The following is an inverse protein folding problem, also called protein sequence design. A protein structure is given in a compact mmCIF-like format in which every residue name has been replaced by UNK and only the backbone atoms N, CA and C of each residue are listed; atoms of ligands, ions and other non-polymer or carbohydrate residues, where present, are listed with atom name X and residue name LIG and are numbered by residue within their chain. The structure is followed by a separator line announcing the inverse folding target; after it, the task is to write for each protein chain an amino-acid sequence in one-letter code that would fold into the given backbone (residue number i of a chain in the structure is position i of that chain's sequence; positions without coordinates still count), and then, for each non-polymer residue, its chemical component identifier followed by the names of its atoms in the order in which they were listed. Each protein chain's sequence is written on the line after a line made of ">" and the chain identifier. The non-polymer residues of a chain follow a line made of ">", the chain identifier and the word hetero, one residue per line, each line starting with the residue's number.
data_IF_194897777642
#
_entry.id   IF_194897777642
#
_cell.length_a   1.000
_cell.length_b   1.000
_cell.length_c   1.000
_cell.angle_alpha   90.00
_cell.angle_beta   90.00
_cell.angle_gamma   90.00
#
_symmetry.space_group_name_H-M   'P 1'
#
loop_
_entity.id
_entity.type
_entity.pdbx_description
1 polymer ?
#
# COMPACT_ATOMS: atom_id res chain seq x y z
N UNK A 1 -6.69 2.07 34.06
CA UNK A 1 -6.13 2.53 32.39
C UNK A 1 -5.63 3.76 31.99
N UNK A 2 -4.34 3.30 31.17
CA UNK A 2 -3.57 4.22 30.97
C UNK A 2 -4.08 4.20 29.39
N UNK A 3 -4.10 5.77 29.10
CA UNK A 3 -4.44 5.91 27.31
C UNK A 3 -3.20 5.26 27.02
N UNK A 4 -3.42 4.89 25.86
CA UNK A 4 -1.92 4.75 24.88
C UNK A 4 -2.48 5.80 23.84
N UNK A 5 -1.78 7.00 23.38
CA UNK A 5 -1.80 7.89 22.55
C UNK A 5 -1.41 7.37 21.16
N UNK A 6 -2.37 7.45 20.09
CA UNK A 6 -1.31 6.74 18.83
C UNK A 6 -0.83 8.24 18.14
N UNK A 7 0.13 7.91 17.90
CA UNK A 7 0.33 8.53 16.19
C UNK A 7 -0.13 8.18 14.68
N UNK A 8 -0.80 9.49 14.35
CA UNK A 8 -1.46 8.66 13.12
C UNK A 8 -0.64 9.10 11.83
N UNK A 9 -0.51 8.80 10.78
CA UNK A 9 0.22 9.26 9.99
C UNK A 9 -0.94 9.27 8.43
N UNK A 10 -2.17 9.56 8.13
CA UNK A 10 -2.56 9.60 7.20
C UNK A 10 -2.32 10.54 6.22
N UNK A 11 -2.44 9.88 4.78
CA UNK A 11 -2.21 9.84 3.36
C UNK A 11 -3.36 10.29 2.34
N UNK A 12 -3.29 11.16 1.46
CA UNK A 12 -4.43 11.11 0.20
C UNK A 12 -4.30 10.17 -0.63
N UNK A 13 -5.48 9.03 -0.43
CA UNK A 13 -5.14 7.87 -1.06
C UNK A 13 -5.86 7.92 -2.23
N UNK A 14 -5.78 9.30 -2.98
CA UNK A 14 -5.31 9.53 -4.57
C UNK A 14 -4.19 9.65 -5.27
N UNK A 15 -2.99 9.49 -4.27
CA UNK A 15 -1.65 9.30 -4.63
C UNK A 15 -1.88 7.59 -5.34
N UNK A 16 -0.48 8.01 -6.38
CA UNK A 16 -0.47 6.71 -7.16
C UNK A 16 1.00 6.92 -7.10
N UNK A 17 1.64 5.52 -6.89
CA UNK A 17 2.46 4.97 -6.33
C UNK A 17 3.40 6.08 -5.48
N UNK A 18 2.83 6.75 -4.52
CA UNK A 18 2.80 7.81 -3.83
C UNK A 18 4.12 7.04 -2.69
N UNK A 19 5.11 7.94 -2.19
CA UNK A 19 5.91 7.08 -0.91
C UNK A 19 5.00 7.90 -0.06
N UNK A 20 4.67 7.00 1.22
CA UNK A 20 3.36 6.95 2.41
C UNK A 20 4.53 6.91 3.55
N UNK A 21 5.78 6.05 3.45
CA UNK A 21 6.80 5.71 4.40
C UNK A 21 7.85 5.67 4.03
N UNK A 22 8.66 6.17 4.60
CA UNK A 22 10.44 5.81 4.16
C UNK A 22 11.54 6.02 5.68
N UNK A 23 11.87 5.24 5.85
CA UNK A 23 12.99 4.72 6.66
C UNK A 23 14.04 4.25 6.90
N UNK A 24 15.16 3.61 7.34
CA UNK A 24 15.70 2.19 7.51
C UNK A 24 15.84 1.52 6.28
N UNK A 25 15.91 1.92 5.09
CA UNK A 25 15.76 1.50 3.80
C UNK A 25 14.66 0.80 3.85
N UNK A 26 13.71 0.90 4.64
CA UNK A 26 12.18 0.60 3.92
C UNK A 26 11.23 1.38 3.09
N UNK A 27 11.08 1.60 1.77
CA UNK A 27 10.08 2.47 0.96
C UNK A 27 8.63 1.79 1.23
N UNK A 28 7.54 2.49 1.91
CA UNK A 28 6.08 1.98 1.55
C UNK A 28 5.41 3.28 0.88
N UNK A 29 5.08 1.98 -0.57
CA UNK A 29 4.04 3.20 -1.85
C UNK A 29 2.58 2.96 -1.53
N UNK A 30 1.84 3.64 -1.80
CA UNK A 30 0.00 3.36 -1.44
C UNK A 30 -0.20 3.83 -3.30
N UNK A 31 -1.29 2.94 -3.68
CA UNK A 31 -2.14 3.43 -4.88
C UNK A 31 -2.97 2.88 -4.81
N UNK A 32 -4.16 3.51 -5.63
CA UNK A 32 -5.42 3.06 -5.08
C UNK A 32 -6.21 1.73 -5.45
N UNK A 33 -7.18 1.50 -4.77
CA UNK A 33 -7.62 0.38 -5.00
C UNK A 33 -9.36 0.59 -5.03
N UNK A 34 -10.00 -0.62 -5.77
CA UNK A 34 -11.55 -0.60 -5.74
C UNK A 34 -12.52 -1.09 -5.29
N UNK A 35 -13.10 -0.86 -4.00
CA UNK A 35 -13.50 -1.49 -3.15
C UNK A 35 -14.90 -0.21 -2.29
N UNK A 36 -16.10 -0.69 -2.43
CA UNK A 36 -17.02 -0.11 -2.35
C UNK A 36 -16.85 1.39 -1.86
N UNK A 37 -16.34 2.41 -1.42
CA UNK A 37 -16.35 4.00 -1.66
C UNK A 37 -14.75 4.28 -1.92
N UNK A 38 -14.88 5.31 -1.88
CA UNK A 38 -13.58 5.90 -2.57
C UNK A 38 -12.59 6.08 -1.01
N UNK A 39 -11.48 5.73 -1.15
CA UNK A 39 -10.34 5.48 0.17
C UNK A 39 -9.47 4.48 0.42
N UNK A 40 -9.97 3.20 0.18
CA UNK A 40 -8.66 2.29 -0.54
C UNK A 40 -7.88 2.17 -1.27
N UNK A 41 -6.94 1.57 -0.71
CA UNK A 41 -5.58 1.66 -1.59
C UNK A 41 -4.98 0.30 -1.32
N UNK A 42 -4.35 -0.51 -2.39
CA UNK A 42 -2.88 -1.03 -2.05
C UNK A 42 -1.62 -0.81 -1.82
N UNK A 43 -0.60 -1.32 -1.20
CA UNK A 43 0.71 -1.24 -1.00
C UNK A 43 1.51 -1.85 -1.52
N UNK A 44 2.93 -1.04 -1.83
CA UNK A 44 3.72 -1.84 -1.94
C UNK A 44 5.16 -1.36 -0.91
N UNK A 45 5.84 -2.62 -0.33
CA UNK A 45 6.90 -2.89 1.11
C UNK A 45 8.20 -2.86 -0.19
N UNK A 46 9.16 -2.01 -0.35
CA UNK A 46 10.48 -2.14 -0.82
C UNK A 46 11.65 -2.10 0.52
N UNK A 47 12.33 -3.27 0.62
CA UNK A 47 13.33 -3.08 1.70
C UNK A 47 14.49 -4.40 1.50
N UNK A 48 15.72 -4.03 1.62
CA UNK A 48 16.82 -5.03 1.05
C UNK A 48 16.78 -5.19 -0.33
N UNK A 49 16.34 -4.79 -1.33
CA UNK A 49 16.49 -5.32 -2.61
C UNK A 49 14.84 -6.12 -3.31
N UNK A 50 14.59 -6.55 -2.21
CA UNK A 50 13.30 -7.08 -1.56
C UNK A 50 11.82 -6.48 -2.31
N UNK A 51 10.83 -7.13 -2.49
CA UNK A 51 9.33 -5.90 -2.61
C UNK A 51 8.24 -7.47 -3.06
N UNK A 52 7.22 -6.41 -1.89
CA UNK A 52 5.76 -7.38 -1.14
C UNK A 52 5.21 -6.27 -1.63
N UNK A 53 4.03 -6.66 -2.24
CA UNK A 53 2.78 -6.16 -2.33
C UNK A 53 1.36 -6.87 -2.06
N UNK A 54 0.56 -5.80 -1.52
CA UNK A 54 -0.89 -5.98 -0.62
C UNK A 54 -1.42 -4.82 -1.10
N UNK A 55 -2.57 -6.42 -2.37
CA UNK A 55 -3.79 -5.42 -2.66
C UNK A 55 -5.06 -5.12 -2.28
N UNK A 56 -4.92 -5.83 -0.77
CA UNK A 56 -6.16 -5.02 0.11
C UNK A 56 -7.32 -5.67 -0.43
N UNK A 57 -8.65 -5.51 -0.06
CA UNK A 57 -9.75 -5.59 -1.02
C UNK A 57 -10.00 -5.23 -1.90
N UNK A 58 -9.78 -5.49 -3.24
CA UNK A 58 -10.22 -4.68 -4.56
C UNK A 58 -10.52 -5.58 -5.87
N UNK A 59 -11.81 -4.76 -6.56
CA UNK A 59 -11.09 -5.07 -7.78
C UNK A 59 -10.68 -5.21 -8.73
N UNK A 60 -9.91 -5.89 -9.85
CA UNK A 60 -9.23 -5.87 -10.72
C UNK A 60 -9.12 -4.56 -11.50
N UNK A 61 -7.70 -4.13 -11.15
CA UNK A 61 -7.31 -2.93 -11.93
C UNK A 61 -5.67 -2.71 -11.89
N UNK A 62 -5.90 -1.51 -13.14
CA UNK A 62 -4.75 -1.17 -13.61
C UNK A 62 -3.47 -1.01 -12.61
N UNK A 63 -3.63 -0.33 -11.42
CA UNK A 63 -2.54 0.10 -10.48
C UNK A 63 -1.87 -1.01 -9.89
N UNK A 64 -2.81 -1.72 -9.54
CA UNK A 64 -2.00 -2.88 -9.02
C UNK A 64 -1.16 -4.35 -9.95
N UNK A 65 -1.98 -4.48 -11.40
CA UNK A 65 -0.95 -5.00 -12.51
C UNK A 65 -0.22 -4.29 -12.54
N UNK A 66 0.37 -3.00 -12.45
CA UNK A 66 1.27 -1.88 -12.98
C UNK A 66 2.11 -2.54 -12.03
N UNK A 67 2.05 -2.07 -10.64
CA UNK A 67 3.27 -1.65 -9.52
C UNK A 67 3.26 -2.91 -8.73
N UNK A 68 2.09 -4.34 -8.75
CA UNK A 68 2.89 -5.68 -8.34
C UNK A 68 4.19 -5.90 -9.71
N UNK A 69 3.85 -5.84 -10.64
CA UNK A 69 4.82 -6.25 -11.58
C UNK A 69 6.40 -6.81 -10.54
N UNK A 70 7.16 -7.67 -10.64
CA UNK A 70 8.03 -8.33 -10.51
C UNK A 70 8.50 -8.26 -8.86
N UNK A 71 7.36 -8.38 -8.03
CA UNK A 71 7.17 -8.64 -6.62
C UNK A 71 7.53 -9.57 -6.45
N UNK A 72 8.36 -10.27 -5.07
CA UNK A 72 8.82 -11.51 -4.88
C UNK A 72 7.38 -11.71 -4.21
N UNK A 73 6.78 -11.32 -3.32
CA UNK A 73 5.76 -11.96 -3.20
C UNK A 73 4.34 -11.04 -3.32
N UNK A 74 3.00 -11.23 -3.79
CA UNK A 74 1.86 -10.65 -3.58
C UNK A 74 0.99 -11.30 -3.21
N UNK A 75 -0.30 -10.32 -2.33
CA UNK A 75 -1.14 -11.13 -2.38
C UNK A 75 -3.11 -10.23 -2.07
N UNK A 76 -3.32 -10.39 -2.73
CA UNK A 76 -4.50 -9.63 -3.32
C UNK A 76 -6.08 -10.29 -2.87
N UNK A 77 -7.24 -9.65 -2.50
CA UNK A 77 -8.51 -10.08 -1.88
C UNK A 77 -9.86 -9.58 -3.40
N UNK A 78 -10.56 -10.55 -3.08
CA UNK A 78 -11.39 -9.47 -4.06
C UNK A 78 -12.82 -9.42 -3.18
#
# INVERSE_FOLDING_TARGET
>A
MVAQESLIHEFDYKGVNAIIYQENGVTIRSYPAIHALDGPVSFSLEWNGLKFVFGGDTYSNKWYDEYAKNADGSVAYA
#
